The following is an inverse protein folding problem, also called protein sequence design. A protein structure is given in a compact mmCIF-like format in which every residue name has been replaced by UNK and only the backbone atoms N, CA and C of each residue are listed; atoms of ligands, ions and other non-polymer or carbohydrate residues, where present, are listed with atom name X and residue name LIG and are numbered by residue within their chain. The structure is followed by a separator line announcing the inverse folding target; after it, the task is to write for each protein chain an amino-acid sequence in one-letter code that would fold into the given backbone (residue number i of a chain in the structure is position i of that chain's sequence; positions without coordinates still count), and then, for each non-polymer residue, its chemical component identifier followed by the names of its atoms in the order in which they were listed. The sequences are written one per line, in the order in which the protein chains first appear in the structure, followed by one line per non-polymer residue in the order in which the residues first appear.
data_IF_260253381587
#
_entry.id   IF_260253381587
#
_cell.length_a   1.000
_cell.length_b   1.000
_cell.length_c   1.000
_cell.angle_alpha   90.00
_cell.angle_beta   90.00
_cell.angle_gamma   90.00
#
_symmetry.space_group_name_H-M   'P 1'
#
loop_
_entity.id
_entity.type
_entity.pdbx_description
1 polymer ?
#
# COMPACT_ATOMS: atom_id res chain seq x y z
N UNK A 1 18.57 -2.16 38.48
CA UNK A 1 16.90 -2.02 37.67
C UNK A 1 16.78 -0.71 37.53
N UNK A 2 15.89 -0.12 36.49
CA UNK A 2 15.21 1.30 36.24
C UNK A 2 13.99 1.16 36.20
N UNK A 3 13.75 2.43 36.83
CA UNK A 3 12.13 2.58 36.83
C UNK A 3 11.90 3.05 35.46
N UNK A 4 10.60 2.61 34.56
CA UNK A 4 9.86 2.75 33.63
C UNK A 4 9.23 3.82 33.34
N UNK A 5 8.95 4.69 34.53
CA UNK A 5 8.16 5.50 34.99
C UNK A 5 6.99 5.20 34.44
N UNK A 6 6.28 3.66 34.19
CA UNK A 6 5.41 3.53 34.31
C UNK A 6 4.89 2.86 35.72
N UNK A 7 3.20 3.03 36.50
CA UNK A 7 2.82 2.23 37.50
C UNK A 7 1.64 0.88 37.66
N UNK A 8 2.29 -0.27 38.22
CA UNK A 8 1.31 -1.20 38.03
C UNK A 8 0.87 -1.23 39.71
N UNK A 9 -0.66 -1.43 39.72
CA UNK A 9 -1.34 -1.03 40.99
C UNK A 9 -0.87 -0.14 42.25
N UNK A 10 -0.63 1.08 41.49
CA UNK A 10 0.32 2.00 42.43
C UNK A 10 1.76 2.12 42.79
N UNK A 11 2.71 0.97 42.25
CA UNK A 11 4.05 0.68 42.31
C UNK A 11 4.64 1.09 41.10
N UNK A 12 6.17 1.51 41.48
CA UNK A 12 6.52 1.90 40.40
C UNK A 12 6.87 0.53 39.40
N UNK A 13 6.91 0.23 38.31
CA UNK A 13 7.40 -0.79 37.68
C UNK A 13 9.11 -0.70 37.37
N UNK A 14 9.81 -1.83 37.92
CA UNK A 14 11.20 -2.07 37.77
C UNK A 14 11.72 -2.75 36.85
N UNK A 15 12.40 -3.03 36.19
CA UNK A 15 12.73 -3.79 35.04
C UNK A 15 14.47 -3.38 35.32
N UNK A 16 15.05 -4.90 35.16
CA UNK A 16 16.57 -5.02 35.02
C UNK A 16 16.52 -3.92 33.45
N UNK A 17 18.23 -3.68 33.38
CA UNK A 17 18.70 -2.63 32.73
C UNK A 17 18.57 -3.31 30.66
N UNK A 18 18.59 -4.77 31.34
CA UNK A 18 18.97 -5.10 29.74
C UNK A 18 17.72 -5.63 28.76
N UNK A 19 16.79 -5.56 29.53
CA UNK A 19 15.12 -5.92 29.48
C UNK A 19 14.80 -4.55 29.11
N UNK A 20 14.96 -2.98 29.64
CA UNK A 20 14.76 -1.81 29.26
C UNK A 20 15.51 -1.48 27.69
N UNK A 21 16.83 -1.98 28.06
CA UNK A 21 17.68 -1.36 26.60
C UNK A 21 17.11 -1.63 25.72
N UNK A 22 16.99 -3.12 25.49
CA UNK A 22 16.03 -4.53 24.77
C UNK A 22 14.95 -3.52 23.90
N UNK A 23 14.06 -3.30 25.05
CA UNK A 23 12.43 -3.00 24.60
C UNK A 23 12.72 -1.99 23.53
N UNK A 24 14.08 -0.70 24.02
CA UNK A 24 13.91 0.74 23.69
C UNK A 24 14.40 0.49 22.52
N UNK A 25 15.40 -0.49 22.30
CA UNK A 25 15.80 -0.25 20.49
C UNK A 25 14.67 -1.06 19.81
N UNK A 26 14.01 -2.30 20.01
CA UNK A 26 13.68 -3.54 19.24
C UNK A 26 12.56 -2.76 18.30
N UNK A 27 11.86 -1.66 18.09
CA UNK A 27 11.09 -1.28 17.52
C UNK A 27 11.38 -0.90 16.43
N UNK A 28 12.88 -0.20 15.96
CA UNK A 28 13.67 0.11 14.68
C UNK A 28 13.27 -0.47 13.48
N UNK A 29 13.14 -2.09 13.30
CA UNK A 29 12.62 -2.78 12.06
C UNK A 29 11.03 -2.41 12.12
N UNK A 30 10.15 -2.59 13.03
CA UNK A 30 8.73 -2.00 12.90
C UNK A 30 8.17 -1.11 12.15
N UNK A 31 8.94 0.02 12.71
CA UNK A 31 9.19 1.87 12.63
C UNK A 31 9.59 1.21 11.32
N UNK A 32 10.31 0.72 10.55
CA UNK A 32 11.13 0.64 9.39
C UNK A 32 9.74 0.21 8.20
N UNK A 33 9.21 -0.85 8.61
CA UNK A 33 8.14 -1.75 7.58
C UNK A 33 7.10 -0.63 7.95
N UNK A 34 6.73 -0.06 9.05
CA UNK A 34 5.15 0.57 8.94
C UNK A 34 5.79 2.23 8.01
N UNK A 35 7.23 2.58 7.84
CA UNK A 35 7.11 3.61 7.12
C UNK A 35 7.56 3.07 5.30
N UNK A 36 7.59 2.09 5.66
CA UNK A 36 7.34 1.24 3.93
C UNK A 36 6.05 1.54 3.40
N UNK A 37 4.99 1.10 4.51
CA UNK A 37 3.62 0.41 4.23
C UNK A 37 2.34 1.81 4.47
N UNK A 38 2.77 2.88 4.71
CA UNK A 38 2.02 4.19 4.98
C UNK A 38 1.58 4.64 3.45
N UNK A 39 2.96 4.95 2.28
CA UNK A 39 2.44 5.20 1.23
C UNK A 39 3.18 4.22 0.63
N UNK A 40 2.66 2.64 0.54
CA UNK A 40 3.19 1.71 -0.68
C UNK A 40 2.06 1.90 -1.94
N UNK A 41 3.17 1.88 -3.49
CA UNK A 41 2.48 2.19 -4.37
C UNK A 41 2.13 0.49 -5.15
N UNK A 42 1.58 -0.75 -3.80
CA UNK A 42 1.30 -1.85 -4.53
C UNK A 42 0.41 -1.90 -5.80
N UNK A 43 0.80 -2.56 -6.29
CA UNK A 43 0.03 -2.70 -7.98
C UNK A 43 -0.01 -4.47 -7.77
N UNK A 44 -1.00 -5.10 -8.50
CA UNK A 44 -1.55 -6.51 -8.51
C UNK A 44 -0.50 -6.64 -9.80
N UNK A 45 0.40 -7.66 -10.11
CA UNK A 45 1.14 -8.41 -11.03
C UNK A 45 1.14 -9.67 -10.83
N UNK A 46 1.62 -10.19 -11.78
CA UNK A 46 1.72 -11.66 -12.04
C UNK A 46 3.51 -12.26 -12.70
N UNK A 47 4.30 -11.42 -12.15
CA UNK A 47 5.50 -11.18 -12.11
C UNK A 47 6.07 -11.14 -11.17
N UNK A 48 6.72 -11.90 -10.27
CA UNK A 48 7.05 -11.98 -8.73
C UNK A 48 8.24 -10.97 -8.65
N UNK A 49 9.28 -10.76 -9.73
CA UNK A 49 10.30 -9.89 -9.61
C UNK A 49 10.09 -7.98 -9.80
N UNK A 50 8.67 -8.13 -10.31
CA UNK A 50 8.00 -6.71 -10.29
C UNK A 50 7.96 -6.14 -8.88
N UNK A 51 7.21 -7.13 -8.21
CA UNK A 51 7.31 -6.95 -6.44
C UNK A 51 8.48 -6.45 -6.00
N UNK A 52 9.39 -7.28 -6.00
CA UNK A 52 10.97 -7.10 -5.50
C UNK A 52 11.64 -5.93 -6.20
N UNK A 53 11.33 -5.35 -7.22
CA UNK A 53 11.44 -4.49 -8.28
C UNK A 53 10.95 -2.48 -7.07
N UNK A 54 9.60 -3.06 -7.11
CA UNK A 54 8.76 -1.72 -6.30
C UNK A 54 8.89 -1.96 -4.99
N UNK A 55 9.10 -2.72 -4.02
CA UNK A 55 9.57 -2.79 -3.03
C UNK A 55 11.37 -2.36 -2.55
N UNK A 56 11.92 -2.52 -3.51
CA UNK A 56 13.02 -1.87 -3.72
C UNK A 56 12.85 -0.36 -3.26
N UNK A 57 11.97 0.08 -4.79
CA UNK A 57 11.83 1.48 -4.69
C UNK A 57 11.62 2.23 -3.39
N UNK A 58 10.39 1.25 -2.60
CA UNK A 58 10.01 1.63 -1.20
C UNK A 58 10.87 1.94 -0.54
N UNK A 59 11.82 0.95 -0.30
CA UNK A 59 13.02 0.98 0.37
C UNK A 59 14.09 1.94 0.63
N UNK A 60 14.47 2.37 -1.13
CA UNK A 60 15.25 3.65 -1.35
C UNK A 60 14.63 5.20 -0.91
N UNK A 61 13.22 5.06 -1.17
CA UNK A 61 12.33 6.62 -1.20
C UNK A 61 12.48 6.81 0.67
N UNK A 62 11.96 5.53 1.75
CA UNK A 62 12.09 6.05 3.10
C UNK A 62 13.61 6.23 3.61
N UNK A 63 14.93 5.24 2.63
CA UNK A 63 16.17 5.01 3.32
C UNK A 63 16.75 7.41 2.68
N UNK A 64 15.91 7.72 1.86
CA UNK A 64 16.61 9.25 1.28
C UNK A 64 16.11 10.12 2.00
N UNK A 65 14.31 9.98 2.17
CA UNK A 65 13.44 10.60 3.28
C UNK A 65 14.36 10.39 5.14
N UNK A 66 14.87 9.74 5.39
CA UNK A 66 15.50 9.86 6.60
C UNK A 66 16.76 10.31 6.39
N UNK A 67 17.78 9.71 5.54
CA UNK A 67 18.88 11.11 5.29
C UNK A 67 18.66 12.90 4.96
N UNK A 68 17.11 13.02 4.40
CA UNK A 68 17.11 14.01 4.08
C UNK A 68 16.48 14.93 5.31
N UNK A 69 15.82 14.17 5.78
CA UNK A 69 15.44 14.64 7.72
C UNK A 69 16.63 15.10 8.34
N UNK A 70 17.92 13.91 8.41
CA UNK A 70 19.08 14.13 9.15
C UNK A 70 20.07 15.54 8.89
N UNK A 71 19.88 15.65 7.31
CA UNK A 71 21.00 16.93 7.00
C UNK A 71 20.13 18.40 7.13
N UNK A 72 18.83 17.44 7.40
CA UNK A 72 17.74 19.49 7.48
C UNK A 72 16.88 18.95 8.74
N UNK A 73 17.16 19.24 9.43
CA UNK A 73 16.70 19.25 11.31
C UNK A 73 15.57 20.37 11.42
N UNK A 74 15.34 21.10 10.38
CA UNK A 74 14.45 22.77 10.75
C UNK A 74 13.27 22.30 9.89
N UNK A 75 13.56 21.05 8.92
CA UNK A 75 12.37 20.94 7.69
C UNK A 75 11.15 20.07 8.09
N UNK A 76 10.35 20.34 8.61
CA UNK A 76 9.21 19.30 8.85
C UNK A 76 8.73 19.12 7.87
N UNK A 77 8.76 18.50 6.78
CA UNK A 77 8.39 18.01 6.00
C UNK A 77 8.20 16.65 6.09
N UNK A 78 6.49 16.34 6.18
CA UNK A 78 6.02 14.80 6.16
C UNK A 78 6.72 13.51 4.87
N UNK A 79 6.74 12.77 5.59
CA UNK A 79 6.95 11.23 4.08
C UNK A 79 6.21 11.88 2.85
N UNK A 80 4.92 11.90 3.00
CA UNK A 80 4.35 12.34 1.79
C UNK A 80 4.92 13.59 0.97
N UNK A 81 4.91 14.75 1.46
CA UNK A 81 5.14 16.23 0.82
C UNK A 81 7.26 15.86 0.31
N UNK A 82 7.41 14.79 0.70
CA UNK A 82 8.82 14.73 0.29
C UNK A 82 8.81 13.80 -0.90
N UNK A 83 7.84 12.70 -0.83
CA UNK A 83 7.83 11.82 -2.12
C UNK A 83 6.97 13.18 -3.28
N UNK A 84 5.93 13.60 -2.94
CA UNK A 84 5.52 14.10 -4.10
C UNK A 84 6.60 15.31 -4.86
N UNK A 85 7.48 15.60 -3.69
CA UNK A 85 8.65 16.49 -4.33
C UNK A 85 9.33 15.95 -5.34
N UNK A 86 10.00 14.92 -4.83
CA UNK A 86 10.82 14.09 -5.82
C UNK A 86 10.06 13.52 -6.97
N UNK A 87 8.85 13.00 -6.86
CA UNK A 87 7.57 12.27 -7.97
C UNK A 87 7.91 13.74 -9.10
N UNK A 88 7.83 15.08 -8.71
CA UNK A 88 7.45 16.29 -9.35
C UNK A 88 8.65 16.61 -10.20
N UNK A 89 10.26 16.36 -9.37
CA UNK A 89 11.50 16.99 -9.73
C UNK A 89 11.75 15.47 -10.72
N UNK A 90 11.30 14.30 -10.99
CA UNK A 90 11.41 13.31 -11.84
C UNK A 90 10.87 13.39 -13.17
N UNK A 91 9.12 14.34 -13.00
CA UNK A 91 8.37 13.93 -13.92
C UNK A 91 8.75 15.63 -15.10
N UNK A 92 9.07 16.52 -14.13
CA UNK A 92 9.93 17.75 -14.58
C UNK A 92 10.31 17.44 -16.24
N UNK A 93 9.75 17.69 -17.55
CA UNK A 93 10.09 17.41 -18.80
C UNK A 93 9.68 16.04 -19.18
N UNK A 94 8.50 15.29 -18.52
CA UNK A 94 8.02 14.21 -19.28
C UNK A 94 6.83 14.45 -19.89
N UNK A 95 6.34 14.41 -21.00
CA UNK A 95 5.02 14.53 -21.43
C UNK A 95 4.56 13.15 -21.21
N UNK A 96 3.61 13.61 -20.55
CA UNK A 96 2.78 12.61 -20.03
C UNK A 96 1.81 11.05 -21.24
N UNK A 97 2.44 10.24 -21.33
CA UNK A 97 2.48 8.95 -22.09
C UNK A 97 1.34 8.79 -22.53
N UNK A 98 1.07 9.04 -23.83
CA UNK A 98 -0.02 9.00 -24.42
C UNK A 98 -1.22 7.83 -23.85
N UNK A 99 -2.23 8.07 -23.66
CA UNK A 99 -3.18 6.46 -22.85
C UNK A 99 -3.53 6.30 -24.15
N UNK A 100 -2.68 5.44 -25.17
CA UNK A 100 -3.75 4.56 -25.42
C UNK A 100 -4.42 3.95 -25.01
N UNK A 101 -5.93 3.94 -24.92
CA UNK A 101 -7.22 3.79 -24.30
C UNK A 101 -7.09 3.11 -25.87
N UNK A 102 -6.83 1.27 -25.01
CA UNK A 102 -7.47 0.31 -26.25
C UNK A 102 -8.63 0.91 -26.46
N UNK A 103 -8.81 0.96 -27.59
CA UNK A 103 -10.45 1.23 -28.52
C UNK A 103 -11.02 0.03 -28.13
N UNK A 104 -11.82 0.02 -27.17
CA UNK A 104 -12.78 -1.42 -26.95
C UNK A 104 -13.17 -0.97 -28.25
N UNK A 105 -12.77 -2.20 -28.68
CA UNK A 105 -13.38 -2.72 -30.81
C UNK A 105 -14.69 -2.75 -30.63
N UNK A 106 -16.02 -2.20 -31.08
CA UNK A 106 -17.36 -2.09 -31.10
C UNK A 106 -17.43 -3.56 -30.42
N UNK A 107 -18.90 -3.22 -29.42
CA UNK A 107 -19.15 -4.89 -28.93
C UNK A 107 -19.16 -5.39 -30.05
N UNK A 108 -19.12 -6.66 -29.94
CA UNK A 108 -19.08 -7.67 -31.12
C UNK A 108 -20.54 -7.85 -31.14
N UNK A 109 -21.11 -7.63 -33.07
CA UNK A 109 -22.24 -7.53 -33.03
C UNK A 109 -23.69 -8.15 -32.35
N UNK A 110 -23.08 -9.23 -31.32
CA UNK A 110 -23.58 -10.34 -30.60
C UNK A 110 -24.52 -9.40 -29.05
N UNK A 111 -24.18 -8.39 -29.45
CA UNK A 111 -24.72 -7.28 -28.08
C UNK A 111 -25.77 -6.10 -28.79
N UNK A 112 -26.11 -6.08 -29.67
CA UNK A 112 -27.14 -5.56 -30.31
C UNK A 112 -28.36 -6.15 -29.36
N UNK A 113 -28.99 -7.52 -28.59
CA UNK A 113 -30.10 -7.80 -28.35
C UNK A 113 -29.99 -7.61 -26.62
N UNK A 114 -31.41 -6.55 -26.24
CA UNK A 114 -31.32 -6.71 -24.52
C UNK A 114 -31.35 -8.09 -23.90
N UNK A 115 -30.71 -9.09 -23.82
CA UNK A 115 -31.12 -9.79 -22.92
C UNK A 115 -31.05 -9.69 -21.51
N UNK A 116 -32.78 -10.38 -21.10
CA UNK A 116 -33.33 -10.42 -19.49
C UNK A 116 -33.25 -11.34 -19.42
N UNK A 117 -33.18 -11.63 -17.91
CA UNK A 117 -32.81 -12.81 -17.39
C UNK A 117 -34.59 -13.45 -16.84
N UNK A 118 -34.50 -14.17 -17.47
CA UNK A 118 -36.10 -14.81 -17.42
C UNK A 118 -35.75 -16.11 -16.35
N UNK A 119 -37.07 -16.46 -15.25
CA UNK A 119 -37.13 -17.70 -14.59
C UNK A 119 -37.92 -18.64 -15.31
N UNK A 120 -36.79 -19.88 -15.11
CA UNK A 120 -37.02 -20.86 -15.63
C UNK A 120 -38.25 -21.98 -14.87
N UNK A 121 -38.56 -23.11 -15.13
CA UNK A 121 -39.22 -24.06 -14.43
C UNK A 121 -37.96 -25.16 -13.64
N UNK A 122 -37.88 -24.94 -12.41
CA UNK A 122 -36.83 -25.10 -11.88
C UNK A 122 -36.14 -27.16 -12.20
N UNK A 123 -35.78 -27.80 -12.50
CA UNK A 123 -35.28 -29.23 -12.86
C UNK A 123 -34.61 -29.86 -11.29
N UNK A 124 -35.40 -29.12 -10.09
CA UNK A 124 -34.55 -29.34 -8.78
C UNK A 124 -33.34 -29.31 -8.41
N UNK A 125 -32.42 -28.82 -9.20
CA UNK A 125 -31.01 -29.22 -9.15
C UNK A 125 -30.46 -27.37 -8.93
N UNK A 126 -31.37 -26.34 -9.04
CA UNK A 126 -31.01 -24.71 -9.13
C UNK A 126 -31.68 -24.01 -7.58
N UNK A 127 -30.83 -23.59 -6.82
CA UNK A 127 -31.76 -22.43 -6.08
C UNK A 127 -32.78 -21.15 -6.86
N UNK A 128 -32.29 -20.87 -7.82
CA UNK A 128 -32.51 -20.11 -9.11
C UNK A 128 -32.14 -20.06 -10.11
N UNK A 129 -33.22 -20.97 -10.90
CA UNK A 129 -33.21 -21.27 -11.90
C UNK A 129 -33.28 -20.06 -13.00
N UNK A 130 -32.27 -18.90 -13.33
CA UNK A 130 -32.64 -17.75 -14.81
C UNK A 130 -31.64 -18.51 -15.77
N UNK A 131 -32.14 -17.63 -17.01
CA UNK A 131 -31.40 -18.15 -18.31
C UNK A 131 -31.43 -16.65 -18.72
N UNK A 132 -30.59 -16.24 -19.30
CA UNK A 132 -30.66 -15.46 -20.26
C UNK A 132 -31.09 -15.49 -21.99
N UNK A 133 -32.42 -15.01 -22.05
CA UNK A 133 -33.45 -14.66 -22.72
C UNK A 133 -33.02 -13.80 -23.99
N UNK A 134 -33.04 -13.96 -25.32
CA UNK A 134 -33.02 -12.68 -26.32
C UNK A 134 -33.85 -11.64 -26.03
#
# INVERSE_FOLDING_TARGET
MIDTGKTDNNQPVMKPKVVHLYNQNMNGLDNFDQNIQYYSFNRKTWKWWKRAAFHLLHLAKVQSFLVFKMFNPNWKKSQKEFTLDVILHLTEGSTPPKIFMRRVSDPPERLKEKHFLTLVQSSGKKKYPVLCVL
#
